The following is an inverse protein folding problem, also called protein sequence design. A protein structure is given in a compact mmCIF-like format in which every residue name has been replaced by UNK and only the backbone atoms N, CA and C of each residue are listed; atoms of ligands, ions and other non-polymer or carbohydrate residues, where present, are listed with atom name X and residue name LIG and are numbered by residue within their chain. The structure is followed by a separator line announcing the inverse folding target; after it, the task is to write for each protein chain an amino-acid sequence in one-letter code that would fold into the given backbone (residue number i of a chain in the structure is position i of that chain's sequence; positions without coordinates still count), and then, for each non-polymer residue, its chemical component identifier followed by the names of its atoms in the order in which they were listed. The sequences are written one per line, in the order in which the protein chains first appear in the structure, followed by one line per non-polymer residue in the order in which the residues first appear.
data_IF_138346677268
#
_entry.id   IF_138346677268
#
_cell.length_a   1.000
_cell.length_b   1.000
_cell.length_c   1.000
_cell.angle_alpha   90.00
_cell.angle_beta   90.00
_cell.angle_gamma   90.00
#
_symmetry.space_group_name_H-M   'P 1'
#
loop_
_entity.id
_entity.type
_entity.pdbx_description
1 polymer ?
#
# COMPACT_ATOMS: atom_id res chain seq x y z
N UNK A 1 -14.88 23.82 2.53
CA UNK A 1 -16.21 23.34 2.73
C UNK A 1 -17.25 21.69 2.27
N UNK A 2 -16.31 21.03 1.51
CA UNK A 2 -16.41 19.96 0.68
C UNK A 2 -15.96 18.75 2.45
N UNK A 3 -14.97 18.74 2.65
CA UNK A 3 -14.25 17.70 3.32
C UNK A 3 -15.24 17.19 4.51
N UNK A 4 -15.75 17.96 5.65
CA UNK A 4 -16.46 18.05 6.78
C UNK A 4 -17.59 16.91 6.69
N UNK A 5 -17.96 17.07 5.36
CA UNK A 5 -19.36 16.14 4.81
C UNK A 5 -19.12 14.74 4.02
N UNK A 6 -18.23 14.94 3.81
CA UNK A 6 -17.22 13.64 3.25
C UNK A 6 -17.20 12.56 4.53
N UNK A 7 -16.71 13.28 5.60
CA UNK A 7 -16.61 12.39 6.98
C UNK A 7 -17.54 12.13 7.58
N UNK A 8 -18.99 12.46 7.49
CA UNK A 8 -20.12 12.10 8.20
C UNK A 8 -20.26 11.17 7.31
N UNK A 9 -20.62 11.37 5.99
CA UNK A 9 -20.88 9.99 5.28
C UNK A 9 -20.11 8.75 4.69
N UNK A 10 -18.88 9.04 5.41
CA UNK A 10 -17.76 7.90 5.03
C UNK A 10 -18.10 7.38 6.94
N UNK A 11 -18.18 8.10 7.97
CA UNK A 11 -18.30 7.33 9.55
C UNK A 11 -19.76 6.56 9.40
N UNK A 12 -20.46 6.72 8.61
CA UNK A 12 -21.97 6.89 8.46
C UNK A 12 -21.66 5.33 7.77
N UNK A 13 -21.05 4.88 6.56
CA UNK A 13 -20.99 3.89 5.55
C UNK A 13 -20.24 2.77 6.41
N UNK A 14 -19.72 2.79 7.32
CA UNK A 14 -19.24 2.09 8.83
C UNK A 14 -20.06 1.44 9.43
N UNK A 15 -20.76 2.43 9.74
CA UNK A 15 -21.67 2.83 11.05
C UNK A 15 -22.78 1.26 10.85
N UNK A 16 -23.20 1.06 9.51
CA UNK A 16 -23.88 0.45 8.99
C UNK A 16 -23.64 -0.98 8.49
N UNK A 17 -22.17 -1.14 8.50
CA UNK A 17 -21.31 -2.41 8.43
C UNK A 17 -21.20 -2.93 9.78
N UNK A 18 -21.05 -2.23 10.69
CA UNK A 18 -20.71 -2.77 11.55
C UNK A 18 -21.68 -3.12 12.88
N UNK A 19 -22.89 -2.33 12.61
CA UNK A 19 -23.83 -3.06 13.02
C UNK A 19 -25.05 -3.98 13.13
N UNK A 20 -24.52 -4.59 11.81
CA UNK A 20 -24.89 -5.61 11.37
C UNK A 20 -24.18 -6.78 11.60
N UNK A 21 -22.61 -6.80 12.22
CA UNK A 21 -21.58 -7.24 12.35
C UNK A 21 -21.69 -7.77 13.62
N UNK A 22 -22.49 -6.78 15.25
CA UNK A 22 -22.42 -6.94 16.48
C UNK A 22 -23.60 -8.17 16.67
N UNK A 23 -23.07 -9.17 16.84
CA UNK A 23 -22.69 -10.14 18.32
C UNK A 23 -21.27 -10.03 18.48
N UNK A 24 -20.88 -9.48 19.42
CA UNK A 24 -19.63 -9.78 20.64
C UNK A 24 -18.59 -8.30 20.59
N UNK A 25 -19.01 -7.94 21.68
CA UNK A 25 -18.20 -6.77 22.24
C UNK A 25 -18.02 -5.35 22.35
N UNK A 26 -18.13 -4.57 22.77
CA UNK A 26 -18.22 -3.13 23.20
C UNK A 26 -16.50 -2.44 23.54
N UNK A 27 -15.45 -2.12 22.43
CA UNK A 27 -14.28 -1.49 23.01
C UNK A 27 -14.44 -0.06 23.12
N UNK A 28 -14.55 0.60 24.57
CA UNK A 28 -15.13 2.43 24.37
C UNK A 28 -13.95 3.11 23.80
N UNK A 29 -12.54 2.32 23.92
CA UNK A 29 -11.45 3.47 23.27
C UNK A 29 -10.78 3.23 21.93
N UNK A 30 -11.20 2.72 20.74
CA UNK A 30 -11.00 2.51 19.52
C UNK A 30 -11.41 3.55 18.88
N UNK A 31 -10.38 4.70 18.91
CA UNK A 31 -10.67 6.02 17.68
C UNK A 31 -10.07 5.54 16.22
N UNK A 32 -11.15 5.22 15.79
CA UNK A 32 -10.89 4.61 14.39
C UNK A 32 -10.56 5.60 13.32
N UNK A 33 -9.67 5.65 12.45
CA UNK A 33 -9.42 6.27 11.17
C UNK A 33 -9.57 5.61 9.42
N UNK A 34 -10.54 6.39 8.97
CA UNK A 34 -10.98 5.86 7.74
C UNK A 34 -9.50 6.14 7.15
N UNK A 35 -9.10 5.09 6.11
CA UNK A 35 -8.26 4.85 5.09
C UNK A 35 -8.80 4.87 3.44
N UNK A 36 -8.95 6.40 3.01
CA UNK A 36 -9.26 6.59 1.87
C UNK A 36 -7.98 5.78 0.97
N UNK A 37 -8.58 4.62 0.25
CA UNK A 37 -7.15 3.72 -0.64
C UNK A 37 -7.31 4.37 -2.20
N UNK A 38 -8.48 5.21 -2.69
CA UNK A 38 -8.63 5.52 -3.87
C UNK A 38 -9.06 7.03 -4.38
N UNK A 39 -8.41 8.01 -5.07
CA UNK A 39 -9.60 9.21 -5.30
C UNK A 39 -9.98 9.08 -6.17
N UNK A 40 -11.23 8.83 -7.50
CA UNK A 40 -10.84 9.01 -8.94
C UNK A 40 -12.14 10.25 -9.16
N UNK A 41 -11.17 11.62 -9.83
CA UNK A 41 -12.17 12.67 -10.02
C UNK A 41 -12.60 12.22 -11.72
N UNK A 42 -13.64 12.07 -12.04
CA UNK A 42 -13.80 12.09 -13.56
C UNK A 42 -14.37 13.53 -13.86
N UNK A 43 -13.83 14.14 -14.88
CA UNK A 43 -13.64 15.41 -15.34
C UNK A 43 -14.50 15.57 -16.17
N UNK A 44 -15.02 14.28 -17.19
CA UNK A 44 -15.58 14.37 -18.19
C UNK A 44 -16.38 13.26 -18.40
N UNK A 45 -17.60 13.66 -17.65
CA UNK A 45 -18.47 12.75 -17.77
C UNK A 45 -19.41 12.71 -19.10
N UNK A 46 -19.50 13.15 -20.26
CA UNK A 46 -19.70 13.08 -21.50
C UNK A 46 -19.65 12.11 -22.56
N UNK A 47 -18.08 11.57 -22.14
CA UNK A 47 -17.47 10.49 -23.08
C UNK A 47 -17.14 9.43 -22.03
N UNK A 48 -18.46 8.40 -22.41
CA UNK A 48 -18.39 7.08 -21.69
C UNK A 48 -17.20 6.36 -22.24
N UNK A 49 -16.61 6.55 -22.84
CA UNK A 49 -15.08 5.43 -23.08
C UNK A 49 -14.24 6.31 -22.15
N UNK A 50 -14.16 7.54 -21.91
CA UNK A 50 -13.26 7.95 -20.73
C UNK A 50 -13.53 7.82 -19.42
N UNK A 51 -15.10 7.63 -18.96
CA UNK A 51 -15.36 7.09 -17.40
C UNK A 51 -15.11 5.46 -17.52
N UNK A 52 -15.57 5.01 -18.71
CA UNK A 52 -14.27 3.14 -18.38
C UNK A 52 -13.31 3.30 -18.13
N UNK A 53 -12.43 4.20 -18.63
CA UNK A 53 -10.75 4.30 -18.86
C UNK A 53 -10.30 4.26 -16.88
N UNK A 54 -11.56 5.53 -16.37
CA UNK A 54 -11.35 5.89 -15.06
C UNK A 54 -12.06 4.51 -13.89
N UNK A 55 -12.88 4.44 -14.38
CA UNK A 55 -13.77 2.84 -13.55
C UNK A 55 -12.78 1.93 -13.88
N UNK A 56 -12.12 1.57 -14.59
CA UNK A 56 -11.11 0.72 -15.01
C UNK A 56 -9.81 0.07 -14.06
N UNK A 57 -9.46 1.51 -13.08
CA UNK A 57 -8.77 1.85 -12.14
C UNK A 57 -9.37 1.80 -10.87
N UNK A 58 -10.63 1.64 -10.24
CA UNK A 58 -11.20 1.32 -9.47
C UNK A 58 -11.28 -0.52 -9.01
N UNK A 59 -11.57 -0.87 -10.72
CA UNK A 59 -11.57 -2.44 -10.80
C UNK A 59 -10.37 -3.35 -10.13
N UNK A 60 -9.23 -2.27 -10.46
CA UNK A 60 -7.68 -3.19 -10.15
C UNK A 60 -7.04 -2.68 -8.83
N UNK A 61 -8.28 -1.79 -8.50
CA UNK A 61 -7.85 -1.00 -6.33
C UNK A 61 -8.56 -2.32 -6.01
N UNK A 62 -8.16 -2.50 -4.25
CA UNK A 62 -9.05 -3.14 -3.50
C UNK A 62 -9.72 -2.02 -2.91
N UNK A 63 -10.33 -1.21 -3.32
CA UNK A 63 -11.74 -0.71 -2.66
C UNK A 63 -12.76 -1.76 -3.04
N UNK A 64 -13.37 -1.32 -2.10
CA UNK A 64 -15.06 -2.33 -2.13
C UNK A 64 -16.28 -1.64 -1.60
N UNK A 65 -16.05 -0.87 -0.86
CA UNK A 65 -16.95 0.56 -0.58
C UNK A 65 -16.78 1.89 -1.57
N UNK A 66 -17.84 1.98 -1.94
CA UNK A 66 -17.71 2.94 -3.06
C UNK A 66 -18.27 3.82 -2.55
N UNK A 67 -17.60 5.52 -2.84
CA UNK A 67 -18.84 6.53 -2.21
C UNK A 67 -18.77 7.30 -3.58
N UNK A 68 -20.10 7.63 -4.05
CA UNK A 68 -20.04 8.44 -5.06
C UNK A 68 -21.05 9.72 -5.01
N UNK A 69 -20.07 11.09 -5.32
CA UNK A 69 -20.71 12.37 -5.43
C UNK A 69 -20.24 12.97 -6.72
N UNK A 70 -21.80 13.12 -7.40
CA UNK A 70 -21.66 13.70 -8.36
C UNK A 70 -23.20 14.63 -8.57
N UNK A 71 -23.75 14.71 -9.82
CA UNK A 71 -25.07 15.32 -10.06
C UNK A 71 -25.94 13.77 -10.63
N UNK A 72 -27.43 13.92 -10.18
CA UNK A 72 -27.94 13.16 -10.45
C UNK A 72 -27.57 12.90 -12.40
N UNK A 73 -27.70 13.38 -13.31
CA UNK A 73 -27.70 13.17 -14.77
C UNK A 73 -26.25 12.37 -14.55
N UNK A 74 -25.28 12.58 -14.37
CA UNK A 74 -24.13 11.65 -14.27
C UNK A 74 -23.61 10.67 -13.68
N UNK A 75 -24.54 10.86 -12.21
CA UNK A 75 -24.82 9.75 -11.54
C UNK A 75 -25.14 8.48 -12.38
N UNK A 76 -26.35 8.29 -13.08
CA UNK A 76 -26.81 7.50 -14.32
C UNK A 76 -25.73 6.59 -15.34
N UNK A 77 -24.94 8.21 -15.90
CA UNK A 77 -24.23 7.68 -16.49
C UNK A 77 -22.65 6.73 -16.01
N UNK A 78 -22.25 7.03 -14.97
CA UNK A 78 -21.27 6.94 -14.17
C UNK A 78 -21.77 5.04 -13.48
N UNK A 79 -23.12 4.75 -13.52
CA UNK A 79 -23.18 3.98 -12.72
C UNK A 79 -23.86 2.72 -13.93
N UNK A 80 -24.04 3.15 -15.11
CA UNK A 80 -24.63 2.32 -15.99
C UNK A 80 -22.85 1.77 -16.52
N UNK A 81 -21.73 2.50 -16.69
CA UNK A 81 -20.36 2.48 -17.34
C UNK A 81 -20.28 1.09 -16.01
N UNK A 82 -19.82 1.03 -14.47
CA UNK A 82 -19.85 0.54 -13.44
C UNK A 82 -20.58 -0.90 -13.79
N UNK A 83 -21.67 -0.88 -14.27
CA UNK A 83 -22.34 -2.21 -14.73
C UNK A 83 -21.91 -3.11 -15.64
N UNK A 84 -21.61 -2.21 -16.25
CA UNK A 84 -20.71 -2.94 -17.56
C UNK A 84 -19.49 -3.43 -17.46
N UNK A 85 -18.23 -3.23 -16.03
CA UNK A 85 -17.28 -3.27 -15.84
C UNK A 85 -17.32 -4.52 -14.90
N UNK A 86 -19.07 -4.52 -13.87
CA UNK A 86 -18.88 -5.45 -13.33
C UNK A 86 -18.70 -5.26 -11.37
N UNK A 87 -18.72 -4.01 -11.64
CA UNK A 87 -18.61 -3.08 -10.48
C UNK A 87 -19.60 -2.95 -8.92
N UNK A 88 -20.89 -3.30 -9.81
CA UNK A 88 -21.67 -3.22 -9.28
C UNK A 88 -22.34 -5.10 -8.74
N UNK A 89 -21.53 -5.98 -8.40
CA UNK A 89 -21.56 -7.67 -7.79
C UNK A 89 -21.74 -7.22 -6.76
N UNK A 90 -22.01 -8.39 -6.28
CA UNK A 90 -22.02 -8.54 -4.35
C UNK A 90 -20.95 -8.50 -3.44
N UNK A 91 -20.06 -8.34 -4.48
CA UNK A 91 -18.08 -7.81 -4.04
C UNK A 91 -18.38 -5.89 -3.14
N UNK A 92 -19.23 -5.16 -4.27
CA UNK A 92 -19.08 -3.64 -4.01
C UNK A 92 -20.47 -3.50 -3.49
N UNK A 93 -20.10 -2.55 -2.45
CA UNK A 93 -21.00 -1.48 -2.13
C UNK A 93 -21.13 -0.11 -2.15
N UNK A 94 -22.06 0.40 -2.96
CA UNK A 94 -22.52 1.88 -3.29
C UNK A 94 -22.77 2.56 -2.50
N UNK A 95 -22.81 3.61 -2.46
CA UNK A 95 -22.89 5.01 -1.41
C UNK A 95 -23.02 5.91 -2.05
N UNK A 96 -24.04 6.37 -2.53
CA UNK A 96 -24.61 7.54 -2.60
C UNK A 96 -24.62 8.88 -2.18
N UNK A 97 -24.39 10.04 -2.14
CA UNK A 97 -24.86 11.20 -1.59
C UNK A 97 -25.76 12.13 -2.52
N UNK A 98 -26.43 13.05 -1.38
CA UNK A 98 -27.58 13.63 -1.60
C UNK A 98 -28.05 14.26 -3.16
N UNK A 99 -26.67 14.73 -3.69
CA UNK A 99 -26.60 15.16 -5.08
C UNK A 99 -27.06 14.51 -6.02
N UNK A 100 -26.84 13.00 -5.74
CA UNK A 100 -26.23 11.91 -6.60
C UNK A 100 -27.78 11.45 -6.73
N UNK A 101 -28.59 11.38 -5.89
CA UNK A 101 -30.06 10.85 -6.25
C UNK A 101 -30.96 12.09 -6.66
N UNK A 102 -32.16 11.58 -7.16
CA UNK A 102 -33.41 12.41 -8.12
C UNK A 102 -34.09 12.59 -6.64
N UNK A 103 -33.94 14.14 -6.70
CA UNK A 103 -35.39 14.99 -5.62
C UNK A 103 -36.23 14.39 -5.68
N UNK A 104 -37.17 13.40 -6.95
CA UNK A 104 -38.47 12.84 -6.68
C UNK A 104 -38.87 12.09 -6.21
N UNK A 105 -37.98 11.60 -5.77
CA UNK A 105 -38.58 9.75 -4.43
C UNK A 105 -38.55 8.86 -5.27
N UNK A 106 -39.76 8.91 -6.40
CA UNK A 106 -40.93 8.23 -6.21
C UNK A 106 -39.97 7.11 -7.80
N UNK A 107 -39.39 7.49 -7.98
CA UNK A 107 -38.80 6.93 -9.54
C UNK A 107 -37.18 6.56 -9.34
N UNK A 108 -36.72 5.83 -8.64
CA UNK A 108 -35.28 5.41 -9.05
C UNK A 108 -35.02 5.03 -10.35
N UNK A 109 -34.37 5.84 -10.79
CA UNK A 109 -33.37 6.17 -12.08
C UNK A 109 -33.75 4.69 -12.69
N UNK A 110 -34.42 4.47 -14.00
CA UNK A 110 -34.52 2.81 -14.52
C UNK A 110 -32.95 2.36 -14.28
N UNK A 111 -33.22 1.13 -13.56
CA UNK A 111 -31.95 0.30 -13.56
C UNK A 111 -30.79 0.60 -12.31
N UNK A 112 -31.29 0.59 -11.28
CA UNK A 112 -29.95 0.71 -10.09
C UNK A 112 -30.06 -0.66 -9.81
N UNK A 113 -28.66 -1.12 -9.25
CA UNK A 113 -28.57 -2.81 -8.61
C UNK A 113 -29.35 -2.52 -7.32
N UNK A 114 -30.33 -3.38 -6.65
CA UNK A 114 -30.73 -3.79 -5.48
C UNK A 114 -29.14 -3.30 -4.39
N UNK A 115 -29.44 -3.27 -3.23
CA UNK A 115 -28.53 -2.65 -2.35
C UNK A 115 -27.76 -1.86 -2.47
N UNK A 116 -28.00 -0.47 -3.03
CA UNK A 116 -27.22 0.67 -3.34
C UNK A 116 -27.98 1.32 -2.13
N UNK A 117 -26.93 2.16 -1.86
CA UNK A 117 -27.32 3.00 -0.17
C UNK A 117 -27.22 4.44 -0.60
N UNK A 118 -28.34 5.28 -0.30
CA UNK A 118 -28.54 6.77 -0.48
C UNK A 118 -28.73 7.48 0.62
N UNK A 119 -27.81 8.67 0.85
CA UNK A 119 -28.31 9.47 1.96
C UNK A 119 -29.11 10.62 1.44
N UNK A 120 -29.76 11.27 2.67
CA UNK A 120 -30.61 12.40 1.94
C UNK A 120 -30.79 13.12 3.35
N UNK A 121 -31.47 14.41 2.73
CA UNK A 121 -31.95 14.92 3.86
C UNK A 121 -33.20 15.45 3.67
N UNK A 122 -34.23 15.47 4.37
CA UNK A 122 -35.42 15.41 4.27
C UNK A 122 -35.65 17.02 2.99
N UNK A 123 -36.34 16.88 2.07
CA UNK A 123 -37.06 18.32 1.37
C UNK A 123 -38.31 17.73 1.71
N UNK A 124 -39.38 18.92 1.38
CA UNK A 124 -40.72 18.92 1.43
C UNK A 124 -41.28 20.27 1.79
N UNK A 125 -42.54 20.54 1.57
CA UNK A 125 -43.12 21.42 2.00
C UNK A 125 -43.61 22.19 3.29
N UNK A 126 -43.72 20.79 4.50
CA UNK A 126 -43.86 20.60 5.52
C UNK A 126 -42.55 21.45 5.89
N UNK A 127 -41.31 20.38 5.78
CA UNK A 127 -39.89 20.65 6.10
C UNK A 127 -39.49 22.55 5.97
N UNK A 128 -39.74 22.58 4.96
CA UNK A 128 -39.53 24.12 3.83
C UNK A 128 -39.99 25.51 5.18
N UNK A 129 -41.47 24.42 5.28
CA UNK A 129 -42.14 25.79 6.25
C UNK A 129 -41.41 26.11 7.89
N UNK A 130 -41.41 24.53 8.24
CA UNK A 130 -40.39 24.32 9.50
C UNK A 130 -38.93 25.48 9.34
N UNK A 131 -38.38 24.88 8.32
CA UNK A 131 -36.79 25.82 7.93
C UNK A 131 -37.18 27.20 8.13
N UNK A 132 -38.03 27.26 7.37
CA UNK A 132 -38.52 29.00 7.49
C UNK A 132 -38.99 29.86 8.88
N UNK A 133 -39.35 29.12 9.61
CA UNK A 133 -39.75 29.56 10.73
C UNK A 133 -38.62 29.24 11.65
N UNK A 134 -37.38 28.68 11.28
CA UNK A 134 -36.18 28.09 12.38
C UNK A 134 -35.23 29.17 11.80
N UNK A 135 -35.34 29.93 10.89
CA UNK A 135 -34.69 31.05 9.96
C UNK A 135 -34.97 32.19 10.62
N UNK A 136 -36.37 32.20 10.96
CA UNK A 136 -36.77 33.89 11.09
C UNK A 136 -36.06 33.70 12.39
N UNK A 137 -36.49 32.71 13.49
CA UNK A 137 -35.87 32.92 14.44
C UNK A 137 -34.93 32.65 15.40
N UNK A 138 -33.95 32.21 14.62
CA UNK A 138 -32.51 32.80 14.34
C UNK A 138 -32.04 33.99 13.81
N UNK A 139 -32.89 34.45 13.26
CA UNK A 139 -32.56 35.72 12.72
C UNK A 139 -32.62 37.03 13.64
N UNK A 140 -34.07 36.38 14.18
CA UNK A 140 -34.81 37.22 15.37
C UNK A 140 -33.80 37.41 16.88
N UNK A 141 -33.55 36.29 17.16
CA UNK A 141 -32.70 36.10 18.06
C UNK A 141 -31.07 36.65 17.95
N UNK A 142 -30.37 36.32 17.26
CA UNK A 142 -29.28 37.67 16.90
C UNK A 142 -29.58 38.76 16.86
N UNK A 143 -30.38 39.10 16.03
CA UNK A 143 -30.91 40.81 15.94
C UNK A 143 -31.17 41.29 17.54
N UNK A 144 -32.14 40.37 18.40
CA UNK A 144 -32.19 41.12 20.19
C UNK A 144 -30.59 41.03 20.72
N UNK A 145 -29.97 40.05 20.40
CA UNK A 145 -28.73 39.73 20.85
C UNK A 145 -27.61 40.76 20.31
N UNK A 146 -27.48 41.68 19.41
CA UNK A 146 -26.83 42.44 18.59
C UNK A 146 -27.40 44.15 19.58
N UNK A 147 -28.58 43.97 19.56
CA UNK A 147 -29.59 45.41 20.30
C UNK A 147 -28.96 45.13 21.81
N UNK A 148 -29.33 44.34 22.25
CA UNK A 148 -28.89 44.37 23.71
C UNK A 148 -27.33 44.64 24.09
N UNK A 149 -26.66 44.01 22.76
CA UNK A 149 -25.27 44.14 23.35
C UNK A 149 -24.81 45.91 22.71
N UNK A 150 -25.26 46.26 22.03
CA UNK A 150 -25.43 47.43 21.37
C UNK A 150 -25.55 48.88 22.35
N UNK A 151 -26.71 48.82 22.92
CA UNK A 151 -27.39 49.03 24.16
C UNK A 151 -26.52 49.29 25.77
N UNK A 152 -25.96 48.20 25.98
CA UNK A 152 -24.89 48.13 26.74
C UNK A 152 -23.59 48.59 26.74
N UNK A 153 -23.26 48.83 25.21
CA UNK A 153 -21.84 49.66 24.73
C UNK A 153 -21.95 50.98 24.97
N UNK A 154 -23.49 51.54 24.41
CA UNK A 154 -23.13 52.90 24.11
C UNK A 154 -24.53 53.79 24.47
N UNK A 155 -25.22 52.80 25.97
CA UNK A 155 -26.12 53.70 26.79
C UNK A 155 -26.99 54.12 25.99
N UNK A 156 -27.39 54.96 24.76
CA UNK A 156 -28.23 55.55 24.26
C UNK A 156 -29.06 54.45 23.24
N UNK A 157 -30.35 54.68 23.18
CA UNK A 157 -31.32 53.87 22.36
C UNK A 157 -31.72 54.21 21.09
N UNK A 158 -30.46 55.28 20.06
CA UNK A 158 -30.97 55.32 19.15
C UNK A 158 -30.41 55.00 17.57
N UNK A 159 -30.57 54.01 17.23
CA UNK A 159 -29.86 53.75 16.11
C UNK A 159 -30.06 51.82 16.39
N UNK A 160 -30.42 50.71 15.49
CA UNK A 160 -30.20 50.04 15.05
C UNK A 160 -28.76 49.96 14.72
N UNK A 161 -28.03 48.92 15.00
CA UNK A 161 -26.00 48.79 15.43
C UNK A 161 -25.51 48.86 13.84
N UNK A 162 -26.92 48.78 12.48
CA UNK A 162 -26.32 48.59 10.78
C UNK A 162 -26.98 49.67 10.30
N UNK A 163 -26.39 50.79 9.63
CA UNK A 163 -26.77 51.44 8.91
C UNK A 163 -27.10 51.13 7.52
N UNK A 164 -27.81 50.45 7.29
CA UNK A 164 -28.18 49.62 5.43
C UNK A 164 -29.12 50.70 4.85
N UNK A 165 -29.34 51.52 5.34
CA UNK A 165 -30.16 52.62 4.68
C UNK A 165 -29.86 53.38 3.40
N UNK A 166 -28.31 53.19 2.83
CA UNK A 166 -27.51 54.14 2.25
C UNK A 166 -27.37 52.98 1.07
N UNK A 167 -26.85 51.50 1.40
CA UNK A 167 -26.69 49.96 0.16
C UNK A 167 -27.49 49.74 -0.76
N UNK A 168 -27.51 50.56 -1.63
CA UNK A 168 -28.21 50.60 -3.19
C UNK A 168 -27.24 49.78 -3.75
N UNK A 169 -27.39 48.55 -4.81
CA UNK A 169 -26.66 48.11 -5.75
C UNK A 169 -26.30 49.14 -7.03
N UNK A 170 -26.86 50.30 -6.95
CA UNK A 170 -26.45 51.29 -8.19
C UNK A 170 -25.25 52.42 -7.58
N UNK A 171 -25.16 52.49 -6.16
CA UNK A 171 -24.22 53.35 -5.83
C UNK A 171 -22.60 53.52 -6.07
N UNK A 172 -22.16 54.90 -5.98
CA UNK A 172 -20.72 54.83 -6.27
C UNK A 172 -20.13 54.78 -5.16
N UNK A 173 -20.28 54.55 -3.86
CA UNK A 173 -19.29 53.89 -2.77
C UNK A 173 -19.89 52.76 -2.48
N UNK A 174 -19.00 52.13 -1.49
CA UNK A 174 -18.58 50.91 -0.74
C UNK A 174 -19.46 50.08 -0.92
N UNK A 175 -20.06 49.11 -1.67
CA UNK A 175 -21.13 48.07 -1.08
C UNK A 175 -21.30 47.45 -0.25
N UNK A 176 -20.39 47.35 0.89
CA UNK A 176 -19.96 46.21 1.79
C UNK A 176 -20.52 46.73 2.85
N UNK A 177 -21.03 46.15 3.35
CA UNK A 177 -21.49 46.50 4.55
C UNK A 177 -20.84 46.04 6.11
N UNK A 178 -20.24 47.08 6.55
CA UNK A 178 -19.26 47.54 7.40
C UNK A 178 -19.42 46.28 8.79
N UNK A 179 -20.44 46.10 9.35
CA UNK A 179 -21.08 45.39 10.29
C UNK A 179 -21.74 43.83 10.12
N UNK A 180 -21.61 43.48 8.82
CA UNK A 180 -22.16 42.30 8.30
C UNK A 180 -21.24 41.29 9.15
N UNK A 181 -20.27 41.04 9.07
CA UNK A 181 -18.89 39.72 9.73
C UNK A 181 -19.41 39.76 10.94
N UNK A 182 -19.53 41.25 11.79
CA UNK A 182 -20.03 41.15 13.45
C UNK A 182 -21.59 40.51 13.52
N UNK A 183 -22.62 40.85 12.60
CA UNK A 183 -23.95 40.57 12.26
C UNK A 183 -23.92 38.99 12.33
N UNK A 184 -22.82 38.73 11.08
CA UNK A 184 -22.93 37.48 11.10
C UNK A 184 -22.60 36.26 12.81
N UNK A 185 -21.67 36.72 13.18
CA UNK A 185 -21.25 36.23 14.54
C UNK A 185 -22.51 36.68 15.32
N UNK A 186 -22.94 37.48 15.67
CA UNK A 186 -24.21 37.14 16.10
C UNK A 186 -25.68 35.85 15.65
N UNK A 187 -25.55 35.48 14.79
CA UNK A 187 -26.34 34.24 13.92
C UNK A 187 -25.60 33.13 14.12
N UNK A 188 -24.14 33.09 14.29
CA UNK A 188 -23.35 31.73 14.47
C UNK A 188 -23.62 31.55 15.88
N UNK A 189 -23.73 32.55 16.90
CA UNK A 189 -24.09 31.94 18.58
C UNK A 189 -24.90 31.93 18.83
N UNK A 190 -25.90 32.14 17.91
CA UNK A 190 -27.47 31.64 18.09
C UNK A 190 -27.27 29.99 18.29
N UNK A 191 -27.93 29.70 19.68
CA UNK A 191 -28.29 28.64 19.72
C UNK A 191 -29.75 28.09 20.47
N UNK A 192 -30.56 27.43 20.37
CA UNK A 192 -31.68 27.19 20.66
C UNK A 192 -31.99 25.89 20.11
N UNK A 193 -33.44 24.66 20.83
CA UNK A 193 -33.68 23.25 20.80
C UNK A 193 -32.18 22.12 20.03
N UNK A 194 -32.40 22.08 19.18
CA UNK A 194 -31.35 21.41 18.04
C UNK A 194 -30.56 22.48 17.15
N UNK A 195 -30.62 23.33 16.99
CA UNK A 195 -29.92 24.63 16.13
C UNK A 195 -28.56 25.04 16.89
N UNK A 196 -27.92 24.67 16.46
CA UNK A 196 -26.13 25.21 16.56
C UNK A 196 -25.38 25.08 15.35
N UNK A 197 -24.56 25.98 15.28
CA UNK A 197 -23.91 26.78 14.47
C UNK A 197 -22.03 26.36 14.12
N UNK A 198 -21.65 25.70 13.25
CA UNK A 198 -20.21 25.48 13.77
C UNK A 198 -19.59 27.00 13.21
N UNK A 199 -18.20 26.93 13.16
CA UNK A 199 -17.10 28.10 12.68
C UNK A 199 -17.30 29.02 11.80
N UNK A 200 -17.54 27.79 10.92
CA UNK A 200 -18.14 28.32 9.12
C UNK A 200 -19.46 28.34 9.21
N UNK A 201 -20.53 28.78 10.29
CA UNK A 201 -22.01 29.05 10.11
C UNK A 201 -22.56 27.91 9.74
N UNK A 202 -22.48 26.87 9.65
CA UNK A 202 -22.97 25.61 9.12
C UNK A 202 -23.73 24.93 10.15
N UNK A 203 -25.01 24.28 9.92
CA UNK A 203 -25.67 23.32 11.24
C UNK A 203 -25.01 22.56 11.54
N UNK A 204 -24.29 22.54 13.05
CA UNK A 204 -23.51 20.75 13.20
C UNK A 204 -24.36 19.91 13.49
N UNK A 205 -26.13 19.76 13.50
CA UNK A 205 -26.98 18.81 13.39
C UNK A 205 -27.77 19.12 12.09
N UNK A 206 -27.70 18.03 11.72
CA UNK A 206 -29.00 17.78 10.68
C UNK A 206 -29.47 16.53 10.46
N UNK A 207 -31.08 16.33 10.82
CA UNK A 207 -31.51 14.97 10.78
C UNK A 207 -31.00 14.25 8.89
N UNK A 208 -30.58 12.98 8.96
CA UNK A 208 -30.00 12.19 7.72
C UNK A 208 -30.97 10.67 7.71
N UNK A 209 -31.63 11.02 6.54
CA UNK A 209 -31.94 9.46 6.10
C UNK A 209 -31.59 8.73 5.33
N UNK A 210 -31.41 7.36 5.72
CA UNK A 210 -31.01 6.42 5.19
C UNK A 210 -31.26 5.95 4.13
N UNK A 211 -31.35 5.94 3.38
CA UNK A 211 -32.53 4.88 1.99
C UNK A 211 -31.46 4.00 1.38
N UNK A 212 -32.35 2.73 1.16
CA UNK A 212 -31.84 1.54 0.61
C UNK A 212 -32.92 1.23 -0.50
N UNK A 213 -31.92 0.99 -2.02
CA UNK A 213 -32.98 0.03 -3.24
C UNK A 213 -33.04 -1.14 -2.71
N UNK A 214 -34.37 -1.55 -2.94
CA UNK A 214 -34.96 -2.55 -2.59
C UNK A 214 -35.20 -3.37 -3.85
N UNK A 215 -35.51 -5.18 -3.76
CA UNK A 215 -35.92 -5.50 -4.99
C UNK A 215 -37.82 -4.93 -4.75
N UNK A 216 -38.04 -4.96 -6.17
CA UNK A 216 -39.70 -4.27 -6.15
C UNK A 216 -40.67 -5.35 -5.45
N UNK A 217 -41.36 -5.24 -4.90
CA UNK A 217 -42.94 -6.03 -4.25
C UNK A 217 -43.14 -6.45 -5.23
N UNK A 218 -44.07 -7.55 -4.82
CA UNK A 218 -44.95 -8.05 -6.31
C UNK A 218 -46.24 -7.49 -7.36
N UNK A 219 -46.73 -6.49 -6.40
CA UNK A 219 -47.41 -5.36 -6.42
C UNK A 219 -47.06 -4.28 -7.33
N UNK A 220 -45.73 -4.09 -7.44
CA UNK A 220 -45.37 -2.69 -7.70
C UNK A 220 -43.99 -2.73 -8.99
N UNK A 221 -44.16 -2.45 -10.33
CA UNK A 221 -43.81 -2.66 -11.17
C UNK A 221 -42.33 -1.63 -11.28
N UNK A 222 -42.19 -0.97 -10.41
CA UNK A 222 -41.25 0.27 -10.14
C UNK A 222 -40.29 -0.24 -8.67
N UNK A 223 -38.68 -0.15 -8.99
CA UNK A 223 -37.99 -0.20 -7.77
C UNK A 223 -38.17 1.06 -7.18
N UNK A 224 -38.32 1.31 -5.89
CA UNK A 224 -38.50 2.41 -5.17
C UNK A 224 -36.91 2.57 -3.93
N UNK A 225 -36.69 3.61 -3.88
CA UNK A 225 -35.99 4.11 -2.06
C UNK A 225 -36.53 3.92 -1.37
N UNK A 226 -36.52 3.35 -0.34
CA UNK A 226 -37.38 2.98 1.08
C UNK A 226 -36.28 3.59 1.94
N UNK A 227 -36.59 4.05 2.73
CA UNK A 227 -35.96 4.40 3.76
C UNK A 227 -36.02 3.41 5.06
N UNK A 228 -34.25 3.32 5.33
CA UNK A 228 -33.75 2.40 6.09
C UNK A 228 -33.53 2.60 7.29
N UNK A 229 -32.74 4.16 7.30
CA UNK A 229 -32.47 4.40 8.71
C UNK A 229 -32.59 6.09 9.15
N UNK A 230 -32.62 6.49 10.21
CA UNK A 230 -32.83 7.95 10.47
C UNK A 230 -31.36 8.35 11.32
N UNK A 231 -30.46 8.90 11.07
CA UNK A 231 -29.48 9.45 11.86
C UNK A 231 -30.03 11.04 12.59
N UNK A 232 -29.56 11.02 14.20
CA UNK A 232 -30.14 12.43 14.93
C UNK A 232 -28.99 12.61 15.99
N UNK A 233 -28.78 13.54 16.61
CA UNK A 233 -27.63 13.84 17.31
C UNK A 233 -27.45 12.75 18.55
N UNK A 234 -28.83 11.71 18.87
CA UNK A 234 -28.43 10.75 19.93
C UNK A 234 -27.91 9.69 19.23
N UNK A 235 -28.39 9.20 17.94
CA UNK A 235 -27.64 8.22 17.23
C UNK A 235 -28.10 7.74 15.87
N UNK A 236 -27.95 6.84 15.09
CA UNK A 236 -28.62 5.92 14.10
C UNK A 236 -29.32 5.21 14.73
N UNK A 237 -30.57 4.90 13.91
CA UNK A 237 -31.26 3.87 13.79
C UNK A 237 -31.54 3.49 12.46
N UNK A 238 -31.10 1.95 12.64
CA UNK A 238 -31.43 1.29 11.41
C UNK A 238 -32.87 0.43 11.53
N UNK A 239 -33.15 -0.31 10.27
CA UNK A 239 -34.12 -1.03 9.74
C UNK A 239 -33.27 -1.65 8.90
N UNK A 240 -34.38 -2.53 8.83
CA UNK A 240 -33.95 -3.87 7.55
C UNK A 240 -32.85 -3.10 6.24
N UNK A 241 -31.83 -3.75 6.01
CA UNK A 241 -31.23 -3.43 5.04
C UNK A 241 -31.00 -4.34 3.97
N UNK A 242 -31.48 -4.02 2.75
CA UNK A 242 -31.36 -5.12 1.25
C UNK A 242 -29.75 -4.74 1.15
N UNK A 243 -28.67 -6.16 0.84
CA UNK A 243 -27.30 -6.01 0.44
C UNK A 243 -27.15 -6.36 -1.76
N UNK A 244 -26.16 -5.90 -1.51
CA UNK A 244 -26.03 -6.12 -3.22
C UNK A 244 -26.59 -7.65 -3.40
N UNK A 245 -27.56 -7.79 -4.59
CA UNK A 245 -27.80 -8.59 -5.48
C UNK A 245 -28.87 -9.50 -4.02
N UNK A 246 -29.51 -8.95 -3.15
CA UNK A 246 -30.78 -9.41 -2.47
C UNK A 246 -30.54 -9.96 -0.93
N UNK A 247 -28.85 -9.95 -1.24
CA UNK A 247 -28.37 -10.36 0.23
C UNK A 247 -28.86 -9.98 1.60
N UNK A 248 -29.05 -10.48 2.67
CA UNK A 248 -29.45 -9.97 3.96
C UNK A 248 -28.04 -9.63 4.91
N UNK A 249 -26.77 -10.09 4.42
CA UNK A 249 -25.78 -10.27 5.45
C UNK A 249 -24.74 -9.08 4.38
N UNK A 250 -24.20 -8.05 4.84
CA UNK A 250 -23.25 -6.74 4.31
C UNK A 250 -22.04 -7.98 3.17
N UNK A 251 -21.73 -7.50 2.65
CA UNK A 251 -20.37 -7.94 1.50
C UNK A 251 -19.61 -7.57 3.00
N UNK A 252 -18.20 -8.57 3.00
CA UNK A 252 -17.09 -8.78 3.80
C UNK A 252 -16.00 -7.14 3.63
N UNK A 253 -16.42 -5.80 3.03
CA UNK A 253 -16.01 -5.15 2.40
C UNK A 253 -14.01 -5.75 1.92
N UNK A 254 -13.77 -6.31 1.73
CA UNK A 254 -12.82 -7.21 1.17
C UNK A 254 -12.61 -7.62 0.18
N UNK A 255 -12.06 -7.72 -0.98
CA UNK A 255 -12.13 -8.52 -2.32
C UNK A 255 -11.85 -10.08 -1.67
N UNK A 256 -12.42 -11.02 -2.12
CA UNK A 256 -12.42 -12.40 -2.28
C UNK A 256 -11.04 -13.18 -2.24
N UNK A 257 -10.32 -12.57 -3.02
CA UNK A 257 -8.81 -12.38 -3.45
C UNK A 257 -8.18 -11.27 -3.47
N UNK A 258 -7.40 -10.86 -3.23
CA UNK A 258 -6.26 -9.56 -3.09
C UNK A 258 -5.47 -9.94 -4.37
N UNK A 259 -5.18 -9.17 -4.96
CA UNK A 259 -4.50 -9.07 -6.57
C UNK A 259 -3.22 -8.27 -6.35
N UNK A 260 -1.64 -9.39 -6.15
CA UNK A 260 -0.37 -8.22 -5.90
C UNK A 260 0.19 -8.24 -7.24
N UNK A 261 0.85 -6.54 -6.92
CA UNK A 261 2.07 -6.51 -7.84
C UNK A 261 3.15 -7.34 -7.62
N UNK A 262 3.89 -7.63 -8.09
CA UNK A 262 5.10 -8.38 -7.09
C UNK A 262 6.12 -8.33 -8.42
N UNK A 263 7.36 -7.65 -8.02
CA UNK A 263 8.48 -6.92 -8.46
C UNK A 263 9.73 -8.46 -7.74
N UNK A 264 10.24 -8.66 -8.76
CA UNK A 264 11.37 -9.74 -8.68
C UNK A 264 13.26 -9.24 -9.72
N UNK A 265 13.71 -10.49 -9.35
CA UNK A 265 15.14 -9.67 -10.09
C UNK A 265 15.59 -11.35 -9.80
N UNK A 266 16.27 -11.83 -11.34
CA UNK A 266 16.89 -13.18 -11.63
C UNK A 266 17.92 -12.75 -11.24
N UNK A 267 18.08 -14.05 -10.35
CA UNK A 267 19.39 -14.63 -8.93
C UNK A 267 19.13 -15.85 -9.40
N UNK A 268 20.23 -16.91 -9.63
CA UNK A 268 19.85 -18.42 -9.74
C UNK A 268 20.18 -18.94 -8.10
N UNK A 269 19.81 -19.41 -7.43
CA UNK A 269 18.26 -20.53 -8.09
C UNK A 269 17.90 -20.10 -7.51
N UNK A 270 17.57 -18.74 -6.90
CA UNK A 270 16.18 -18.24 -6.02
C UNK A 270 15.31 -18.08 -7.32
N UNK A 271 15.75 -17.33 -8.34
CA UNK A 271 14.69 -16.43 -9.33
C UNK A 271 15.42 -16.72 -10.72
N UNK A 272 14.97 -17.71 -11.09
CA UNK A 272 15.80 -18.16 -12.63
C UNK A 272 14.49 -17.56 -14.16
N UNK A 273 14.50 -17.42 -15.20
CA UNK A 273 13.89 -17.14 -16.15
C UNK A 273 13.97 -17.98 -17.03
N UNK A 274 12.97 -18.52 -17.84
CA UNK A 274 12.81 -19.75 -18.74
C UNK A 274 11.79 -19.14 -19.63
N UNK A 275 12.16 -19.64 -21.11
CA UNK A 275 11.37 -19.43 -22.70
C UNK A 275 9.90 -20.06 -22.06
N UNK A 276 9.37 -19.63 -22.35
CA UNK A 276 7.60 -20.35 -23.11
C UNK A 276 7.38 -21.40 -23.59
N UNK A 277 7.08 -22.48 -23.10
CA UNK A 277 6.60 -23.38 -23.88
C UNK A 277 5.82 -23.17 -25.53
N UNK A 278 6.04 -24.20 -26.27
CA UNK A 278 5.60 -24.17 -27.64
C UNK A 278 4.19 -23.69 -27.30
N UNK A 279 3.12 -23.80 -26.34
CA UNK A 279 2.06 -23.94 -26.43
C UNK A 279 1.17 -22.35 -25.49
N UNK A 280 2.83 -21.75 -25.30
CA UNK A 280 2.69 -19.97 -24.46
C UNK A 280 1.93 -20.38 -22.89
N UNK A 281 2.34 -21.24 -22.40
CA UNK A 281 2.12 -21.91 -21.24
C UNK A 281 3.76 -22.16 -20.46
N UNK A 282 3.68 -22.00 -18.57
CA UNK A 282 4.57 -22.12 -18.05
C UNK A 282 4.05 -23.89 -17.58
N UNK A 283 5.28 -24.57 -17.34
CA UNK A 283 4.98 -25.62 -16.43
C UNK A 283 5.37 -25.58 -14.88
N UNK A 284 4.80 -26.79 -14.74
CA UNK A 284 4.51 -26.83 -13.39
C UNK A 284 5.78 -26.12 -12.19
N UNK A 285 5.27 -25.67 -11.00
CA UNK A 285 6.04 -24.67 -10.37
C UNK A 285 6.57 -23.19 -11.14
N UNK A 286 6.32 -22.89 -12.15
CA UNK A 286 7.16 -21.83 -12.84
C UNK A 286 5.68 -20.99 -13.38
N UNK A 287 5.41 -19.30 -13.26
CA UNK A 287 5.13 -18.16 -12.94
C UNK A 287 4.84 -17.44 -14.31
N UNK A 288 3.99 -17.16 -14.99
CA UNK A 288 4.24 -16.43 -16.64
C UNK A 288 4.55 -14.82 -15.19
N UNK A 289 5.41 -14.36 -15.93
CA UNK A 289 6.53 -12.99 -15.54
C UNK A 289 6.94 -12.02 -16.55
N UNK A 290 6.63 -10.82 -16.34
CA UNK A 290 6.86 -10.01 -17.63
C UNK A 290 8.95 -9.30 -17.29
N UNK A 291 9.17 -9.70 -18.28
CA UNK A 291 11.33 -9.30 -18.15
C UNK A 291 11.43 -8.82 -19.00
N UNK A 292 12.42 -8.19 -19.15
CA UNK A 292 13.43 -7.07 -19.97
C UNK A 292 14.12 -8.05 -20.51
N UNK A 293 14.68 -7.87 -21.86
CA UNK A 293 15.41 -8.13 -22.81
C UNK A 293 16.48 -7.76 -22.39
N UNK A 294 17.75 -8.06 -22.31
CA UNK A 294 19.11 -7.61 -21.45
C UNK A 294 20.21 -8.28 -22.25
N UNK A 295 21.32 -6.89 -22.71
CA UNK A 295 22.43 -7.61 -22.91
C UNK A 295 23.64 -8.15 -22.23
N UNK A 296 24.46 -8.78 -22.24
CA UNK A 296 25.35 -9.33 -21.39
C UNK A 296 26.06 -8.56 -20.52
N UNK A 297 25.59 -7.14 -20.11
CA UNK A 297 25.69 -6.45 -19.09
C UNK A 297 24.28 -5.72 -18.16
N UNK A 298 23.86 -6.59 -18.31
CA UNK A 298 22.40 -6.26 -17.93
C UNK A 298 21.71 -5.20 -18.08
N UNK A 299 22.24 -4.13 -19.73
CA UNK A 299 21.15 -3.20 -19.89
C UNK A 299 19.95 -3.65 -21.13
N UNK A 300 19.24 -2.58 -20.29
CA UNK A 300 17.96 -2.93 -21.94
C UNK A 300 17.83 -2.85 -23.09
N UNK A 301 17.87 -3.84 -23.67
CA UNK A 301 18.06 -3.73 -25.40
C UNK A 301 16.80 -3.21 -26.31
N UNK A 302 15.77 -3.92 -25.32
CA UNK A 302 14.24 -2.99 -25.97
C UNK A 302 13.67 -2.40 -24.27
N UNK A 303 12.40 -1.63 -24.59
CA UNK A 303 11.88 -0.76 -23.85
C UNK A 303 10.72 -1.27 -23.53
N UNK A 304 10.27 -2.29 -24.24
CA UNK A 304 8.97 -3.15 -23.97
C UNK A 304 9.68 -4.51 -23.11
N UNK A 305 8.74 -4.84 -22.08
CA UNK A 305 8.52 -6.05 -21.39
C UNK A 305 8.40 -7.60 -22.28
N UNK A 306 8.88 -8.55 -22.28
CA UNK A 306 8.61 -9.84 -22.59
C UNK A 306 8.61 -10.67 -21.59
N UNK A 307 6.77 -11.66 -22.32
CA UNK A 307 6.33 -12.77 -20.87
C UNK A 307 7.82 -14.34 -21.25
N UNK A 308 7.86 -14.28 -19.81
CA UNK A 308 8.72 -15.82 -19.52
C UNK A 308 8.23 -16.16 -18.48
N UNK A 309 8.71 -17.38 -18.23
CA UNK A 309 8.18 -17.89 -16.96
C UNK A 309 9.15 -17.82 -16.07
N UNK A 310 8.95 -17.16 -14.61
CA UNK A 310 9.88 -17.46 -13.50
C UNK A 310 9.58 -18.86 -12.91
N UNK A 311 10.86 -19.03 -12.63
CA UNK A 311 10.78 -20.28 -11.61
C UNK A 311 12.02 -19.90 -10.47
N UNK A 312 11.70 -21.22 -9.64
CA UNK A 312 13.36 -21.02 -8.55
C UNK A 312 12.56 -20.62 -7.10
N UNK A 313 13.69 -20.84 -6.07
CA UNK A 313 13.23 -21.52 -4.72
C UNK A 313 12.19 -19.93 -4.23
N UNK A 314 12.57 -18.65 -4.41
CA UNK A 314 11.63 -17.32 -4.25
C UNK A 314 10.30 -17.31 -4.80
N UNK A 315 10.44 -18.44 -5.76
CA UNK A 315 8.61 -18.10 -6.59
C UNK A 315 7.93 -19.22 -6.43
N UNK A 316 8.85 -20.47 -5.87
CA UNK A 316 7.67 -21.69 -4.68
C UNK A 316 7.50 -21.29 -3.91
N UNK A 317 7.88 -20.58 -3.08
CA UNK A 317 7.57 -19.93 -1.60
C UNK A 317 6.66 -18.90 -1.93
N UNK A 318 6.93 -18.44 -2.78
CA UNK A 318 5.15 -17.09 -3.28
C UNK A 318 4.19 -17.93 -3.47
N UNK A 319 4.26 -18.98 -4.38
CA UNK A 319 3.04 -20.08 -4.69
C UNK A 319 2.20 -20.49 -3.24
N UNK A 320 3.43 -21.28 -2.88
CA UNK A 320 2.82 -21.68 -0.91
C UNK A 320 2.08 -20.55 -0.35
N UNK A 321 2.94 -19.46 -0.57
CA UNK A 321 2.05 -17.97 0.35
C UNK A 321 0.94 -17.90 -0.27
N UNK A 322 0.65 -17.48 -1.50
CA UNK A 322 -0.46 -16.97 -2.70
C UNK A 322 -1.58 -18.02 -2.41
N UNK A 323 -1.22 -19.51 -1.74
CA UNK A 323 -2.53 -20.32 -2.01
C UNK A 323 -3.30 -20.50 -0.06
N UNK A 324 -1.64 -20.46 0.80
CA UNK A 324 -1.90 -20.15 2.32
C UNK A 324 -3.04 -19.07 2.58
N UNK A 325 -2.40 -18.03 1.87
CA UNK A 325 -3.31 -17.04 2.14
C UNK A 325 -4.13 -15.85 1.48
N UNK A 326 -4.42 -16.67 0.31
CA UNK A 326 -5.54 -17.06 -0.84
C UNK A 326 -5.46 -15.29 -1.28
N UNK A 327 -4.16 -15.19 -2.06
CA UNK A 327 -4.24 -13.81 -2.80
C UNK A 327 -3.56 -14.64 -4.68
N UNK A 328 -3.83 -13.90 -5.67
CA UNK A 328 -3.72 -13.94 -6.83
C UNK A 328 -2.20 -12.89 -6.92
N UNK A 329 -1.83 -12.65 -8.26
CA UNK A 329 -0.61 -12.08 -8.38
C UNK A 329 0.22 -12.33 -10.05
N UNK A 330 0.89 -11.29 -9.98
CA UNK A 330 1.57 -10.73 -11.29
C UNK A 330 3.36 -10.56 -10.80
N UNK A 331 3.62 -11.12 -11.20
CA UNK A 331 5.22 -11.16 -11.26
C UNK A 331 5.66 -10.27 -12.45
N UNK A 332 6.37 -9.17 -12.20
CA UNK A 332 7.63 -8.16 -13.42
C UNK A 332 8.85 -8.22 -12.63
N UNK A 333 9.36 -7.97 -13.74
CA UNK A 333 11.30 -7.80 -13.45
C UNK A 333 11.61 -6.19 -13.07
N UNK A 334 12.22 -5.86 -11.92
CA UNK A 334 12.22 -4.70 -11.76
C UNK A 334 13.51 -3.84 -12.79
N UNK A 335 13.05 -2.82 -12.67
CA UNK A 335 13.67 -1.51 -14.39
C UNK A 335 14.95 -2.04 -14.63
N UNK A 336 15.46 -1.47 -13.26
CA UNK A 336 17.15 -0.97 -13.18
C UNK A 336 18.11 -2.52 -12.81
N UNK A 337 17.38 -3.31 -12.94
CA UNK A 337 17.97 -4.96 -12.79
C UNK A 337 19.03 -4.75 -11.28
N UNK A 338 18.28 -3.45 -10.14
CA UNK A 338 19.00 -3.18 -8.76
C UNK A 338 18.33 -3.61 -7.51
N UNK A 339 19.07 -4.22 -6.58
CA UNK A 339 18.19 -4.50 -5.50
C UNK A 339 17.76 -3.45 -4.81
N UNK A 340 18.24 -2.13 -5.14
CA UNK A 340 18.16 -0.98 -4.49
C UNK A 340 19.10 -0.45 -3.74
N UNK A 341 19.77 0.65 -3.79
CA UNK A 341 20.55 1.29 -3.23
C UNK A 341 20.02 2.72 -2.84
N UNK A 342 20.91 3.66 -1.64
CA UNK A 342 20.01 5.01 -1.65
C UNK A 342 21.00 5.76 -2.51
N UNK A 343 20.31 6.86 -3.21
CA UNK A 343 21.43 7.74 -3.98
C UNK A 343 22.11 9.04 -3.21
N UNK A 344 22.81 9.42 -3.87
CA UNK A 344 23.09 10.67 -3.13
C UNK A 344 22.33 11.69 -2.80
N UNK A 345 21.36 12.10 -4.03
CA UNK A 345 20.21 13.02 -3.29
C UNK A 345 18.64 12.64 -2.44
N UNK A 346 19.20 11.54 -1.99
CA UNK A 346 18.25 10.55 -1.19
C UNK A 346 17.37 9.51 -1.25
N UNK A 347 17.03 9.62 -3.02
CA UNK A 347 16.20 8.58 -3.52
C UNK A 347 16.66 7.43 -3.85
N UNK A 348 16.01 6.15 -3.91
CA UNK A 348 16.16 5.16 -3.77
C UNK A 348 16.00 4.70 -5.37
N UNK A 349 16.57 3.51 -5.49
CA UNK A 349 17.17 2.56 -6.72
C UNK A 349 16.14 1.58 -6.78
N UNK A 350 16.12 0.73 -7.68
CA UNK A 350 16.24 -1.09 -7.48
C UNK A 350 14.88 -0.93 -7.05
N UNK A 351 14.37 -2.38 -6.73
CA UNK A 351 13.12 -2.78 -5.90
C UNK A 351 12.74 -2.39 -4.69
N UNK A 352 13.66 -1.71 -4.08
CA UNK A 352 13.19 -0.62 -3.24
C UNK A 352 12.48 0.64 -3.58
N UNK A 353 12.83 1.61 -4.63
CA UNK A 353 12.49 1.90 -5.40
C UNK A 353 11.18 1.94 -5.76
N UNK A 354 10.83 0.75 -6.69
CA UNK A 354 9.86 0.47 -6.98
C UNK A 354 8.38 0.42 -6.12
N UNK A 355 8.82 -0.42 -4.81
CA UNK A 355 8.09 -0.17 -3.92
C UNK A 355 7.58 0.66 -2.87
N UNK A 356 8.84 2.04 -3.05
CA UNK A 356 8.76 3.42 -2.51
C UNK A 356 7.53 3.90 -2.98
N UNK A 357 7.81 3.76 -4.60
CA UNK A 357 6.84 4.72 -5.43
C UNK A 357 5.76 4.31 -5.54
N UNK A 358 4.76 2.69 -4.84
CA UNK A 358 3.97 1.93 -5.27
C UNK A 358 3.75 1.20 -6.45
N UNK A 359 5.00 0.85 -7.20
CA UNK A 359 4.89 0.19 -8.49
C UNK A 359 4.50 -1.26 -8.06
N UNK A 360 5.01 -1.62 -7.12
CA UNK A 360 5.03 -2.78 -5.90
C UNK A 360 4.66 -2.74 -5.15
N UNK A 361 3.67 -3.52 -4.63
CA UNK A 361 2.62 -3.92 -3.95
C UNK A 361 3.71 -5.03 -2.60
N UNK A 362 4.99 -5.82 -3.01
CA UNK A 362 5.67 -6.63 -2.72
C UNK A 362 7.08 -7.07 -3.53
N UNK A 363 7.73 -7.30 -2.70
CA UNK A 363 9.33 -7.65 -3.54
C UNK A 363 9.33 -9.04 -2.87
N UNK A 364 9.61 -10.08 -4.28
CA UNK A 364 10.77 -11.26 -3.92
C UNK A 364 11.64 -11.82 -4.59
N UNK A 365 12.28 -11.25 -3.99
CA UNK A 365 14.01 -11.83 -4.47
C UNK A 365 14.68 -12.30 -3.51
N UNK A 366 16.10 -12.18 -4.00
CA UNK A 366 17.24 -12.78 -2.58
C UNK A 366 17.73 -11.47 -2.38
N UNK A 367 17.49 -10.47 -1.64
CA UNK A 367 17.66 -9.65 -1.35
C UNK A 367 17.54 -9.41 0.46
N UNK A 368 19.26 -9.04 0.98
CA UNK A 368 19.17 -9.21 2.11
C UNK A 368 18.91 -7.97 3.18
N UNK A 369 18.31 -7.93 4.43
CA UNK A 369 17.88 -7.32 5.15
C UNK A 369 18.98 -6.52 5.67
N UNK A 370 18.91 -5.04 5.46
CA UNK A 370 19.72 -3.67 5.70
C UNK A 370 18.93 -3.18 6.49
N UNK A 371 19.94 -2.37 7.36
CA UNK A 371 19.53 -1.25 8.54
C UNK A 371 18.91 -0.25 7.88
N UNK A 372 19.49 0.88 6.46
CA UNK A 372 18.76 1.76 5.64
C UNK A 372 18.04 1.41 4.90
N UNK A 373 17.61 -0.23 4.34
CA UNK A 373 16.43 -0.80 3.46
C UNK A 373 15.01 -0.63 4.57
N UNK A 374 15.34 -1.37 5.81
CA UNK A 374 14.62 -1.27 7.04
C UNK A 374 14.06 0.09 7.15
N UNK A 375 14.46 1.15 7.05
CA UNK A 375 14.15 2.52 7.75
C UNK A 375 12.80 2.76 6.29
N UNK A 376 13.14 2.37 5.26
CA UNK A 376 11.92 3.01 4.25
C UNK A 376 11.03 1.77 3.70
N UNK A 377 11.64 0.14 3.90
CA UNK A 377 10.69 -1.23 3.95
C UNK A 377 10.65 -1.86 4.69
N UNK A 378 9.62 -2.65 4.87
CA UNK A 378 9.36 -3.38 5.83
C UNK A 378 9.61 -4.72 5.32
N UNK A 379 10.26 -5.33 6.04
CA UNK A 379 10.71 -6.97 5.69
C UNK A 379 9.61 -7.66 6.55
N UNK A 380 9.64 -8.66 6.01
CA UNK A 380 9.57 -10.38 7.14
C UNK A 380 9.95 -11.05 8.01
N UNK A 381 10.26 -11.95 8.33
CA UNK A 381 11.08 -12.73 8.80
C UNK A 381 11.98 -13.39 7.64
N UNK A 382 13.34 -13.67 7.95
CA UNK A 382 14.05 -13.93 7.07
C UNK A 382 13.67 -15.44 6.94
N UNK A 383 13.66 -16.10 5.19
CA UNK A 383 13.35 -17.42 5.23
C UNK A 383 14.81 -18.57 4.80
N UNK A 384 15.61 -17.44 4.77
CA UNK A 384 16.77 -18.43 4.39
C UNK A 384 18.14 -17.52 5.38
N UNK A 385 18.60 -17.87 6.08
CA UNK A 385 20.41 -17.49 6.91
C UNK A 385 21.66 -17.57 5.65
N UNK A 386 22.30 -16.63 5.54
CA UNK A 386 22.99 -16.12 4.49
C UNK A 386 24.32 -15.81 5.17
N UNK A 387 25.58 -16.27 4.80
CA UNK A 387 26.53 -15.18 5.78
C UNK A 387 27.71 -15.03 4.41
N UNK A 388 28.54 -13.95 4.87
CA UNK A 388 29.77 -13.51 3.66
C UNK A 388 30.75 -14.81 3.78
N UNK A 389 31.17 -15.12 2.90
CA UNK A 389 32.71 -16.35 2.88
C UNK A 389 33.11 -16.52 1.54
N UNK A 390 34.44 -16.96 1.70
CA UNK A 390 34.88 -16.47 0.09
C UNK A 390 35.41 -17.65 -0.22
N UNK A 391 35.03 -17.39 -2.16
CA UNK A 391 35.51 -18.49 -2.62
C UNK A 391 36.56 -18.56 -3.71
N UNK A 392 37.37 -19.61 -3.15
CA UNK A 392 38.96 -19.85 -3.24
C UNK A 392 39.11 -21.08 -4.38
N UNK A 393 40.08 -21.00 -5.25
CA UNK A 393 40.31 -22.10 -5.99
C UNK A 393 40.86 -22.63 -5.08
N UNK A 394 40.45 -24.59 -5.17
CA UNK A 394 41.36 -25.66 -4.25
C UNK A 394 42.52 -25.56 -4.89
N UNK A 395 43.71 -25.92 -3.72
CA UNK A 395 44.76 -26.12 -4.17
C UNK A 395 44.99 -27.59 -3.83
N UNK A 396 45.17 -27.86 -5.23
CA UNK A 396 45.57 -29.60 -5.46
C UNK A 396 47.36 -29.08 -5.18
N UNK A 397 47.44 -29.24 -3.57
CA UNK A 397 49.06 -29.64 -2.98
C UNK A 397 48.69 -30.67 -2.01
N UNK A 398 48.99 -32.00 -2.23
CA UNK A 398 50.11 -33.01 -1.27
C UNK A 398 51.11 -32.13 -1.56
N UNK A 399 51.63 -31.82 -0.56
CA UNK A 399 52.32 -31.78 -0.33
C UNK A 399 53.41 -32.76 -0.85
N UNK A 400 54.38 -32.90 -1.84
CA UNK A 400 55.06 -34.13 -2.29
C UNK A 400 55.84 -34.83 -1.51
N UNK A 401 55.71 -36.03 -1.56
CA UNK A 401 56.33 -36.38 -0.17
C UNK A 401 58.15 -36.06 -0.19
N UNK A 402 58.51 -35.76 -1.57
CA UNK A 402 60.25 -35.34 -2.21
C UNK A 402 60.42 -33.97 -1.94
N UNK A 403 59.33 -33.27 -1.10
CA UNK A 403 59.89 -32.03 -1.03
C UNK A 403 60.87 -31.48 0.05
N UNK A 404 61.60 -32.18 0.89
CA UNK A 404 62.77 -32.16 2.32
C UNK A 404 63.49 -32.69 0.66
N UNK A 405 63.98 -33.22 -0.42
CA UNK A 405 64.83 -33.28 -1.07
C UNK A 405 65.26 -32.04 -2.40
N UNK A 406 64.12 -31.12 -2.54
CA UNK A 406 63.54 -30.12 -3.16
C UNK A 406 64.68 -29.15 -2.85
N UNK A 407 65.26 -28.61 -1.52
CA UNK A 407 66.34 -27.69 -1.36
C UNK A 407 67.26 -28.03 -2.11
N UNK A 408 68.24 -29.04 -2.78
CA UNK A 408 69.45 -29.44 -3.31
C UNK A 408 69.03 -30.59 -4.67
N UNK A 409 69.57 -29.91 -5.45
CA UNK A 409 69.77 -31.06 -6.90
C UNK A 409 70.73 -31.69 -6.58
N UNK A 410 70.18 -32.92 -7.91
CA UNK A 410 70.64 -33.98 -7.75
C UNK A 410 72.46 -34.24 -8.05
N UNK A 411 73.03 -33.16 -8.60
CA UNK A 411 74.40 -32.73 -8.56
C UNK A 411 75.35 -32.79 -6.94
N UNK A 412 73.97 -31.39 -6.26
CA UNK A 412 74.45 -31.31 -5.07
C UNK A 412 74.35 -32.05 -3.68
N UNK A 413 73.41 -33.02 -3.96
CA UNK A 413 73.52 -34.42 -3.49
C UNK A 413 74.33 -35.36 -3.68
N UNK A 414 75.05 -35.83 -4.92
CA UNK A 414 76.06 -36.20 -5.02
C UNK A 414 77.25 -36.09 -4.36
N UNK A 415 77.69 -34.97 -4.51
CA UNK A 415 78.53 -33.63 -4.24
C UNK A 415 78.57 -33.95 -2.40
N UNK A 416 77.64 -33.73 -1.96
CA UNK A 416 77.34 -33.90 -0.36
C UNK A 416 78.06 -35.59 0.00
N UNK A 417 77.51 -36.36 -0.77
CA UNK A 417 78.01 -37.68 -0.78
C UNK A 417 79.51 -37.94 -0.76
N UNK A 418 80.12 -37.47 -2.29
CA UNK A 418 81.44 -37.96 -2.08
C UNK A 418 81.79 -37.07 -1.50
N UNK A 419 82.17 -35.60 -0.91
CA UNK A 419 82.43 -34.94 0.26
C UNK A 419 82.51 -35.82 1.14
N UNK A 420 81.43 -36.17 1.75
CA UNK A 420 81.19 -36.02 3.19
C UNK A 420 82.01 -37.85 3.72
N UNK A 421 81.72 -38.96 2.12
CA UNK A 421 81.98 -39.99 2.37
C UNK A 421 83.72 -40.18 1.72
N UNK A 422 83.87 -39.50 1.04
CA UNK A 422 85.37 -40.15 0.66
C UNK A 422 86.57 -38.79 1.01
N UNK A 423 86.12 -37.99 0.89
CA UNK A 423 87.05 -36.73 1.42
C UNK A 423 87.47 -37.02 2.56
N UNK A 424 86.34 -36.66 3.74
CA UNK A 424 86.64 -37.47 4.90
C UNK A 424 87.11 -38.58 5.33
N UNK A 425 87.13 -39.11 4.61
CA UNK A 425 87.59 -40.69 4.99
C UNK A 425 88.66 -41.21 4.69
N UNK A 426 88.99 -40.34 3.21
CA UNK A 426 90.29 -40.64 3.16
C UNK A 426 91.30 -39.30 3.76
N UNK A 427 91.17 -38.39 4.53
CA UNK A 427 91.51 -37.75 5.68
C UNK A 427 91.55 -38.14 6.33
N UNK A 428 90.37 -39.06 7.16
CA UNK A 428 90.71 -40.07 8.33
C UNK A 428 91.82 -41.19 8.26
N UNK A 429 91.32 -41.72 7.14
CA UNK A 429 92.37 -42.61 7.08
C UNK A 429 93.72 -42.31 7.06
N UNK A 430 94.28 -41.19 6.37
CA UNK A 430 95.70 -40.11 6.40
C UNK A 430 95.80 -40.08 7.73
N UNK A 431 95.69 -39.44 8.43
CA UNK A 431 95.11 -38.60 9.97
C UNK A 431 95.65 -40.17 10.81
N UNK A 432 95.05 -41.42 10.55
CA UNK A 432 95.18 -42.37 11.09
C UNK A 432 96.91 -43.21 10.88
N UNK A 433 96.88 -42.84 9.28
CA UNK A 433 98.06 -43.55 8.98
C UNK A 433 99.64 -42.91 9.89
N UNK A 434 99.47 -41.85 9.62
CA UNK A 434 100.64 -40.79 10.50
C UNK A 434 100.69 -40.57 11.86
N UNK A 435 99.36 -41.29 12.07
CA UNK A 435 99.27 -41.01 13.97
C UNK A 435 100.21 -42.16 14.32
N UNK A 436 100.60 -41.84 15.45
CA UNK A 436 101.75 -42.67 16.11
C UNK A 436 100.94 -43.76 17.11
N UNK A 437 99.69 -43.45 17.42
CA UNK A 437 98.68 -44.29 18.23
C UNK A 437 97.24 -44.49 17.40
N UNK A 438 97.33 -44.34 15.74
CA UNK A 438 96.48 -44.89 15.01
C UNK A 438 96.79 -46.15 14.20
N UNK A 439 96.03 -46.91 13.60
CA UNK A 439 95.83 -47.90 12.87
C UNK A 439 97.10 -48.77 13.22
N UNK A 440 97.19 -49.85 13.65
CA UNK A 440 97.60 -51.03 14.05
C UNK A 440 98.81 -51.70 13.05
N UNK A 441 100.01 -51.07 12.83
CA UNK A 441 100.89 -51.17 11.93
C UNK A 441 100.96 -52.82 12.02
N UNK A 442 100.43 -53.94 12.65
CA UNK A 442 100.59 -54.85 12.65
C UNK A 442 102.06 -55.75 13.24
N UNK A 443 102.10 -55.18 14.54
CA UNK A 443 103.32 -55.71 15.75
C UNK A 443 102.24 -56.57 16.24
N UNK A 444 103.11 -58.11 15.46
CA UNK A 444 103.03 -58.84 15.89
C UNK A 444 103.52 -58.66 17.07
N UNK A 445 102.68 -59.05 18.04
CA UNK A 445 103.00 -59.23 19.85
C UNK A 445 104.28 -60.17 19.65
N UNK A 446 105.27 -60.40 19.38
CA UNK A 446 106.57 -61.46 19.74
C UNK A 446 106.08 -62.11 20.80
N UNK A 447 105.60 -63.25 21.30
CA UNK A 447 105.25 -63.82 22.37
C UNK A 447 106.64 -63.71 23.39
N UNK A 448 106.54 -63.10 24.10
CA UNK A 448 107.47 -63.44 25.93
C UNK A 448 107.42 -65.12 25.99
N UNK A 449 108.64 -65.63 25.53
CA UNK A 449 108.91 -66.53 26.52
C UNK A 449 109.94 -66.02 27.39
N UNK A 450 109.06 -66.12 29.12
CA UNK A 450 109.36 -66.37 30.14
C UNK A 450 111.01 -67.38 30.64
N UNK A 451 111.92 -66.99 31.26
CA UNK A 451 111.72 -67.54 32.27
C UNK A 451 111.28 -66.67 33.41
#
# INVERSE_FOLDING_TARGET
MYAELDLCVCVFAYLLVHEVNRSCQYDPLSTFRFNIIDELLISNTTDVSAIHADLKKLYKSDARIILLYCIEMDTIKILDAAKSLRLMTDEYLWFLTFEAINKNRLLVANNLPVGVLGVFYEYGEMEMKQAIEIAVNVWLRALQQSVQTSVLSSGIFTRLPWDIANLKCHSKNSLQWRDGPKFFEYLKNVSFDTVQFNEHGQLIYRDIYIVNVQPPVADEENQKWIQVGLYTPEGVQMQHITWPNGARTPPSGKPKRHFLQIVTREEPPFVEYRDLSQNGSCGHSSYLCYVYERDSNKVRVSGSSVQKCCTGLSIELLHRLSVALNFDFCLYEVEDFQWGTKNVDGTWNGIVGDLINGKADMAVSSMTIDEDRSTVINFSLPYMETGITFIVAIREGAISATAFLEPYDLPSWCLILVCSVHVTGTSIFLFEWFSPYGLDHGRKLSSSKFP
#
